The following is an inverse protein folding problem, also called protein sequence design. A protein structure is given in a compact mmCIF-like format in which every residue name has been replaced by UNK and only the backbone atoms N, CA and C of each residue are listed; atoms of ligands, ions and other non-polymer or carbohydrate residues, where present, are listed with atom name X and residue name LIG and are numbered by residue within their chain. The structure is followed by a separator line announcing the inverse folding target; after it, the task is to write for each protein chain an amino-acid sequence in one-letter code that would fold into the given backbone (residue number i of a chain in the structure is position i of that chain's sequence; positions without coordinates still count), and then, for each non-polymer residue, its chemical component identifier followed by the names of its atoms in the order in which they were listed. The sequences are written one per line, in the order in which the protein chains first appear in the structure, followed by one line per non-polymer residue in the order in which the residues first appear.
data_IF_354059434758
#
_entry.id   IF_354059434758
#
_cell.length_a   1.000
_cell.length_b   1.000
_cell.length_c   1.000
_cell.angle_alpha   90.00
_cell.angle_beta   90.00
_cell.angle_gamma   90.00
#
_symmetry.space_group_name_H-M   'P 1'
#
loop_
_entity.id
_entity.type
_entity.pdbx_description
1 polymer ?
#
# COMPACT_ATOMS: atom_id res chain seq x y z
N UNK A 1 -3.82 -7.29 9.26
CA UNK A 1 -4.81 -7.42 8.14
C UNK A 1 -5.56 -8.41 7.38
N UNK A 2 -6.67 -8.25 7.23
CA UNK A 2 -7.10 -9.18 6.33
C UNK A 2 -8.12 -8.69 4.71
N UNK A 3 -8.70 -9.34 4.53
CA UNK A 3 -9.75 -9.40 2.46
C UNK A 3 -10.45 -7.95 3.05
N UNK A 4 -11.02 -8.36 4.36
CA UNK A 4 -12.15 -7.31 4.24
C UNK A 4 -12.14 -5.89 4.40
N UNK A 5 -11.08 -6.26 5.25
CA UNK A 5 -10.46 -4.48 5.91
C UNK A 5 -9.66 -3.74 4.53
N UNK A 6 -8.99 -4.79 4.09
CA UNK A 6 -8.46 -4.18 2.27
C UNK A 6 -9.57 -3.62 1.27
N UNK A 7 -10.78 -4.93 0.95
CA UNK A 7 -11.78 -4.27 0.52
C UNK A 7 -12.63 -2.41 1.09
N UNK A 8 -12.82 -2.80 2.09
CA UNK A 8 -13.33 -1.14 3.09
C UNK A 8 -12.61 -0.14 2.72
N UNK A 9 -11.35 -0.21 2.57
CA UNK A 9 -10.16 0.37 1.72
C UNK A 9 -10.24 1.34 0.36
N UNK A 10 -10.43 -0.42 -0.39
CA UNK A 10 -10.88 0.30 -1.18
C UNK A 10 -11.51 1.07 -1.90
N UNK A 11 -12.73 0.55 -1.31
CA UNK A 11 -14.12 1.26 -1.41
C UNK A 11 -13.96 2.55 -0.95
N UNK A 12 -13.42 3.31 0.50
CA UNK A 12 -12.90 4.43 0.53
C UNK A 12 -12.30 5.22 -0.33
N UNK A 13 -11.40 4.74 -1.31
CA UNK A 13 -10.42 5.24 -2.17
C UNK A 13 -11.49 5.76 -3.27
N UNK A 14 -12.22 4.60 -4.12
CA UNK A 14 -13.30 4.91 -4.99
C UNK A 14 -14.07 6.14 -4.53
N UNK A 15 -14.63 6.28 -3.46
CA UNK A 15 -15.72 7.19 -2.85
C UNK A 15 -14.99 8.25 -3.08
N UNK A 16 -14.01 8.49 -3.07
CA UNK A 16 -13.43 10.05 -2.97
C UNK A 16 -12.53 9.99 -4.61
N UNK A 17 -12.94 9.23 -5.57
CA UNK A 17 -12.16 9.47 -6.91
C UNK A 17 -11.60 10.61 -7.81
N UNK A 18 -12.89 11.45 -7.37
CA UNK A 18 -12.92 12.78 -8.06
C UNK A 18 -11.44 13.67 -7.24
N UNK A 19 -11.33 13.53 -5.79
CA UNK A 19 -10.34 14.06 -5.34
C UNK A 19 -9.32 13.44 -5.71
N UNK A 20 -8.35 13.69 -6.78
CA UNK A 20 -7.58 12.44 -6.96
C UNK A 20 -5.76 12.71 -6.48
N UNK A 21 -5.62 13.13 -5.70
CA UNK A 21 -3.98 13.70 -5.00
C UNK A 21 -5.15 13.06 -3.84
N UNK A 22 -5.95 12.86 -2.82
CA UNK A 22 -6.36 12.79 -1.99
C UNK A 22 -6.65 10.68 -2.21
N UNK A 23 -7.25 10.60 -3.15
CA UNK A 23 -7.30 9.06 -3.73
C UNK A 23 -5.83 8.24 -3.87
N UNK A 24 -5.27 9.31 -4.63
CA UNK A 24 -3.40 8.62 -4.81
C UNK A 24 -2.79 8.57 -3.40
N UNK A 25 -3.06 9.22 -2.44
CA UNK A 25 -2.75 9.27 -0.82
C UNK A 25 -3.53 8.08 -0.27
N UNK A 26 -4.32 7.71 -0.49
CA UNK A 26 -4.84 6.89 0.52
C UNK A 26 -4.77 5.50 -0.58
N UNK A 27 -4.05 5.41 -2.04
CA UNK A 27 -4.34 4.13 -2.80
C UNK A 27 -2.49 3.38 -2.12
N UNK A 28 -1.56 4.69 -2.01
CA UNK A 28 -0.05 4.54 -1.58
C UNK A 28 -0.13 4.03 -0.16
N UNK A 29 -1.46 4.47 0.57
CA UNK A 29 -1.36 3.97 2.14
C UNK A 29 -1.53 2.37 2.16
N UNK A 30 -2.68 2.26 0.97
CA UNK A 30 -2.85 0.99 1.03
C UNK A 30 -1.87 0.20 0.68
N UNK A 31 -1.40 0.10 -0.28
CA UNK A 31 -0.20 -0.64 -0.97
C UNK A 31 1.38 -0.56 0.58
N UNK A 32 1.13 0.38 0.76
CA UNK A 32 2.35 0.32 1.86
C UNK A 32 1.71 -0.70 3.21
N UNK A 33 0.44 -0.48 3.54
CA UNK A 33 -0.21 -1.47 4.57
C UNK A 33 -0.31 -2.72 4.65
N UNK A 34 -0.20 -3.04 2.71
CA UNK A 34 -0.91 -4.57 2.94
C UNK A 34 0.75 -5.27 2.30
N UNK A 35 1.62 -4.69 1.98
CA UNK A 35 3.03 -5.36 1.86
C UNK A 35 3.66 -4.97 3.45
N UNK A 36 3.15 -3.83 4.30
CA UNK A 36 3.79 -4.34 5.59
C UNK A 36 3.41 -5.32 5.90
N UNK A 37 1.92 -5.55 6.05
CA UNK A 37 1.06 -7.11 6.39
C UNK A 37 2.36 -8.42 6.25
N UNK A 38 2.19 -8.49 5.01
CA UNK A 38 2.69 -9.15 3.97
C UNK A 38 3.97 -9.62 4.41
N UNK A 39 4.97 -8.24 5.08
CA UNK A 39 6.37 -8.51 5.70
C UNK A 39 6.58 -9.07 6.76
N UNK A 40 5.37 -8.35 7.58
CA UNK A 40 5.57 -8.51 9.27
C UNK A 40 4.48 -10.05 9.42
N UNK A 41 3.54 -10.86 8.63
CA UNK A 41 3.10 -11.74 9.37
C UNK A 41 2.77 -12.90 8.50
N UNK A 42 3.33 -13.20 7.20
CA UNK A 42 3.18 -14.10 6.14
C UNK A 42 4.48 -15.20 6.84
N UNK A 43 3.55 -16.60 6.71
CA UNK A 43 4.80 -17.50 7.15
C UNK A 43 5.74 -17.82 5.73
N UNK A 44 5.20 -17.79 4.97
CA UNK A 44 5.76 -17.83 3.48
C UNK A 44 7.16 -16.82 3.20
N UNK A 45 8.29 -17.61 3.67
CA UNK A 45 9.68 -16.68 3.65
C UNK A 45 9.73 -16.15 2.52
N UNK A 46 9.55 -16.71 1.33
CA UNK A 46 9.71 -15.91 -0.23
C UNK A 46 8.77 -14.43 -0.52
N UNK A 47 7.65 -14.46 -0.04
CA UNK A 47 6.24 -13.57 0.29
C UNK A 47 6.78 -12.87 0.93
N UNK A 48 7.33 -12.70 2.24
CA UNK A 48 7.57 -12.08 3.24
C UNK A 48 9.11 -11.21 2.59
N UNK A 49 10.01 -12.21 2.32
CA UNK A 49 11.38 -11.18 1.55
C UNK A 49 10.87 -10.47 0.72
N UNK A 50 9.90 -10.93 -0.76
CA UNK A 50 9.33 -9.92 -1.64
C UNK A 50 8.95 -8.33 -1.26
N UNK A 51 8.23 -8.87 0.03
CA UNK A 51 7.48 -7.62 0.81
C UNK A 51 8.48 -6.52 1.10
N UNK A 52 9.33 -7.19 1.98
CA UNK A 52 10.45 -6.45 2.65
C UNK A 52 11.36 -5.93 1.39
N UNK A 53 11.56 -6.08 0.29
CA UNK A 53 12.31 -5.57 -0.41
C UNK A 53 11.91 -4.82 -1.24
N UNK A 54 10.03 -4.82 -1.32
CA UNK A 54 9.24 -3.84 -2.21
C UNK A 54 9.49 -2.57 -1.32
N UNK A 55 9.63 -3.07 0.27
CA UNK A 55 9.35 -1.55 1.21
C UNK A 55 10.68 -0.59 0.74
N UNK A 56 11.32 -1.01 0.80
CA UNK A 56 12.65 -0.47 0.26
C UNK A 56 12.61 0.77 -0.63
N UNK A 57 11.61 0.41 -1.63
CA UNK A 57 11.48 1.59 -2.52
C UNK A 57 11.28 2.72 -1.92
N UNK A 58 10.56 3.09 -0.72
CA UNK A 58 10.40 4.43 0.15
C UNK A 58 12.12 4.83 0.65
N UNK A 59 12.91 4.00 0.36
CA UNK A 59 13.93 5.14 0.65
C UNK A 59 14.71 5.33 -0.35
N UNK A 60 14.08 5.34 -1.67
CA UNK A 60 14.92 6.19 -2.90
C UNK A 60 13.90 7.76 -2.85
N UNK A 61 15.22 8.49 -2.95
CA UNK A 61 14.67 9.73 -2.85
C UNK A 61 14.33 10.21 -4.31
N UNK A 62 12.86 10.04 -5.22
CA UNK A 62 12.65 10.25 -6.31
C UNK A 62 11.31 10.86 -5.97
N UNK A 63 11.22 12.23 -6.65
CA UNK A 63 9.72 13.44 -7.07
C UNK A 63 8.56 12.17 -7.38
N UNK A 64 7.58 12.28 -6.65
CA UNK A 64 6.57 11.82 -7.07
C UNK A 64 6.04 12.42 -7.70
N UNK A 65 5.20 12.15 -9.07
CA UNK A 65 4.93 13.61 -9.94
C UNK A 65 3.37 13.89 -9.63
N UNK A 66 2.73 13.27 -8.30
CA UNK A 66 1.27 13.64 -8.23
C UNK A 66 1.37 14.57 -6.82
N UNK A 67 1.29 16.08 -7.22
CA UNK A 67 0.58 17.40 -6.21
C UNK A 67 0.37 18.36 -6.88
#
# INVERSE_FOLDING_TARGET
MDVTHVQERVQAITDVVSDYERAHSLEDDLFIAVISEIATTSTDPRARELAGAALRSREIDFQRLAA
#
